data_IF_442642221592
#
_entry.id   IF_442642221592
#
_cell.length_a   1.000
_cell.length_b   1.000
_cell.length_c   1.000
_cell.angle_alpha   90.00
_cell.angle_beta   90.00
_cell.angle_gamma   90.00
#
_symmetry.space_group_name_H-M   'P 1'
#
loop_
_entity.id
_entity.type
_entity.pdbx_description
1 polymer ?
#
# COMPACT_ATOMS: atom_id res chain seq x y z
N UNK A 1 0.45 -18.54 -27.82
CA UNK A 1 1.49 -18.56 -28.92
C UNK A 1 0.85 -18.41 -30.42
N UNK A 2 1.54 -17.26 -31.29
CA UNK A 2 0.97 -17.23 -32.55
C UNK A 2 2.14 -18.41 -33.63
N UNK A 3 1.22 -19.33 -34.14
CA UNK A 3 1.69 -19.87 -35.52
C UNK A 3 2.20 -19.11 -36.13
N UNK A 4 1.88 -17.73 -36.42
CA UNK A 4 3.09 -17.25 -37.64
C UNK A 4 4.32 -17.31 -37.24
N UNK A 5 5.06 -17.08 -36.01
CA UNK A 5 6.07 -17.10 -35.64
C UNK A 5 7.00 -17.75 -36.05
N UNK A 6 6.86 -18.96 -35.51
CA UNK A 6 7.05 -20.09 -35.86
C UNK A 6 7.57 -20.20 -37.07
N UNK A 7 6.21 -20.26 -38.05
CA UNK A 7 6.45 -20.08 -39.61
C UNK A 7 7.62 -19.08 -40.31
N UNK A 8 7.78 -18.24 -39.54
CA UNK A 8 8.72 -16.91 -40.20
C UNK A 8 9.97 -17.34 -40.20
N UNK A 9 10.06 -17.84 -38.74
CA UNK A 9 12.08 -18.41 -38.19
C UNK A 9 11.84 -19.51 -39.04
N UNK A 10 11.33 -20.65 -39.27
CA UNK A 10 11.24 -21.72 -39.98
C UNK A 10 11.88 -21.03 -42.02
N UNK A 11 10.74 -20.60 -42.38
CA UNK A 11 11.25 -19.84 -43.43
C UNK A 11 12.59 -18.97 -43.88
N UNK A 12 13.28 -18.32 -43.01
CA UNK A 12 14.42 -17.81 -42.75
C UNK A 12 15.62 -18.59 -42.47
N UNK A 13 15.54 -20.03 -41.26
CA UNK A 13 16.30 -20.82 -41.36
C UNK A 13 16.36 -21.66 -42.89
N UNK A 14 15.09 -22.07 -43.38
CA UNK A 14 15.58 -22.16 -44.87
C UNK A 14 16.22 -21.30 -46.24
N UNK A 15 15.71 -20.06 -46.10
CA UNK A 15 16.59 -18.78 -46.79
C UNK A 15 17.98 -19.17 -46.58
N UNK A 16 18.60 -19.13 -44.95
CA UNK A 16 19.92 -19.27 -44.79
C UNK A 16 20.44 -20.31 -44.78
N UNK A 17 19.94 -21.54 -44.87
CA UNK A 17 20.31 -22.47 -45.12
C UNK A 17 20.39 -22.80 -46.79
N UNK A 18 19.60 -22.44 -47.85
CA UNK A 18 20.02 -22.73 -49.24
C UNK A 18 21.01 -22.15 -49.11
N UNK A 19 21.49 -20.95 -49.34
CA UNK A 19 22.54 -19.65 -49.29
C UNK A 19 23.77 -20.20 -49.42
N UNK A 20 23.73 -21.17 -47.99
CA UNK A 20 24.93 -21.74 -47.54
C UNK A 20 25.08 -22.91 -48.49
N UNK A 21 24.01 -23.92 -49.06
CA UNK A 21 23.97 -24.65 -49.94
C UNK A 21 24.41 -24.49 -51.06
N UNK A 22 23.92 -23.23 -51.70
CA UNK A 22 24.37 -22.94 -52.81
C UNK A 22 25.67 -22.51 -53.08
N UNK A 23 26.43 -22.03 -52.11
CA UNK A 23 27.74 -21.72 -51.42
C UNK A 23 28.61 -22.73 -51.81
N UNK A 24 27.96 -23.93 -51.31
CA UNK A 24 28.74 -25.50 -51.57
C UNK A 24 28.78 -26.06 -52.38
N UNK A 25 27.40 -25.84 -53.22
CA UNK A 25 27.11 -26.25 -54.71
C UNK A 25 28.08 -25.80 -55.57
N UNK A 26 28.55 -24.46 -55.54
CA UNK A 26 29.75 -23.58 -56.57
C UNK A 26 31.18 -23.98 -55.90
N UNK A 27 31.38 -23.77 -54.81
CA UNK A 27 32.63 -24.44 -54.32
C UNK A 27 32.74 -25.69 -54.80
N UNK A 28 32.26 -26.98 -54.48
CA UNK A 28 31.89 -28.37 -55.37
C UNK A 28 32.48 -28.19 -56.58
N UNK A 29 31.25 -27.58 -57.36
CA UNK A 29 31.61 -27.84 -58.88
C UNK A 29 32.87 -27.31 -58.97
N UNK A 30 33.29 -25.80 -58.77
CA UNK A 30 34.91 -25.21 -59.00
C UNK A 30 35.67 -26.36 -58.80
N UNK A 31 35.72 -27.63 -58.59
CA UNK A 31 36.78 -28.41 -57.64
C UNK A 31 36.82 -29.39 -59.28
N UNK A 32 35.96 -29.66 -59.91
CA UNK A 32 36.00 -30.93 -60.86
C UNK A 32 36.31 -29.82 -62.65
N UNK A 33 36.10 -28.33 -62.53
CA UNK A 33 36.39 -27.27 -63.65
C UNK A 33 38.19 -27.40 -63.88
N UNK A 34 38.42 -27.00 -65.35
CA UNK A 34 39.72 -26.88 -65.25
C UNK A 34 40.23 -25.42 -64.80
N UNK A 35 41.61 -25.65 -64.43
CA UNK A 35 41.68 -24.30 -63.91
C UNK A 35 41.95 -22.68 -64.48
N UNK A 36 41.14 -21.75 -63.88
CA UNK A 36 41.66 -20.36 -64.75
C UNK A 36 40.63 -19.48 -64.01
N UNK A 37 41.62 -18.13 -64.14
CA UNK A 37 41.65 -17.24 -63.05
C UNK A 37 39.78 -16.79 -62.76
N UNK A 38 38.69 -17.14 -64.04
CA UNK A 38 37.78 -16.85 -63.33
C UNK A 38 37.28 -17.92 -62.56
N UNK A 39 37.83 -19.18 -62.62
CA UNK A 39 36.96 -20.49 -61.99
C UNK A 39 37.84 -20.30 -60.40
N UNK A 40 39.03 -20.05 -60.21
CA UNK A 40 39.94 -19.93 -58.62
C UNK A 40 38.94 -18.94 -58.19
N UNK A 41 38.93 -18.01 -58.90
CA UNK A 41 38.22 -16.25 -58.31
C UNK A 41 36.58 -16.65 -57.53
N UNK A 42 35.84 -17.50 -58.51
CA UNK A 42 34.47 -18.03 -58.19
C UNK A 42 34.33 -19.16 -56.97
N UNK A 43 35.92 -20.20 -56.94
CA UNK A 43 35.88 -20.86 -56.17
C UNK A 43 36.35 -20.13 -54.87
N UNK A 44 37.48 -19.18 -54.68
CA UNK A 44 37.82 -18.48 -53.49
C UNK A 44 36.72 -17.66 -52.99
N UNK A 45 35.43 -16.99 -53.56
CA UNK A 45 34.02 -16.69 -53.12
C UNK A 45 33.57 -17.42 -52.23
N UNK A 46 33.33 -18.76 -52.68
CA UNK A 46 32.23 -19.70 -52.49
C UNK A 46 33.31 -20.04 -51.75
N UNK A 47 34.51 -20.35 -51.35
CA UNK A 47 35.32 -20.83 -50.08
C UNK A 47 34.90 -19.91 -48.57
N UNK A 48 35.18 -18.83 -49.25
CA UNK A 48 35.15 -17.63 -48.21
C UNK A 48 33.87 -17.41 -47.46
N UNK A 49 32.60 -17.14 -48.49
CA UNK A 49 31.17 -17.53 -48.73
C UNK A 49 30.41 -18.67 -47.39
N UNK A 50 31.11 -19.72 -47.79
CA UNK A 50 30.71 -21.17 -47.07
C UNK A 50 31.41 -20.87 -45.77
N UNK A 51 32.78 -20.70 -45.24
CA UNK A 51 33.06 -20.70 -44.42
C UNK A 51 32.23 -19.33 -43.13
N UNK A 52 32.32 -17.94 -44.00
CA UNK A 52 31.38 -16.92 -43.21
C UNK A 52 29.99 -17.59 -42.69
N UNK A 53 28.98 -18.14 -43.63
CA UNK A 53 28.25 -18.40 -43.38
C UNK A 53 27.69 -20.10 -42.47
N UNK A 54 29.09 -20.52 -42.20
CA UNK A 54 29.60 -21.49 -41.05
C UNK A 54 29.94 -21.13 -39.76
N UNK A 55 30.44 -20.33 -39.98
CA UNK A 55 31.08 -19.45 -38.56
C UNK A 55 30.00 -19.12 -37.87
N UNK A 56 28.68 -18.09 -38.81
CA UNK A 56 27.81 -17.31 -38.07
C UNK A 56 26.80 -18.77 -38.10
N UNK A 57 26.37 -19.49 -38.49
CA UNK A 57 26.01 -21.10 -38.68
C UNK A 57 26.05 -21.08 -36.72
N UNK A 58 27.32 -21.24 -36.58
CA UNK A 58 27.93 -21.94 -35.02
C UNK A 58 27.57 -20.60 -34.20
N UNK A 59 27.39 -19.94 -34.18
CA UNK A 59 27.32 -18.79 -33.36
C UNK A 59 26.11 -18.93 -32.71
N UNK A 60 25.09 -18.64 -33.84
CA UNK A 60 23.72 -18.26 -33.91
C UNK A 60 23.04 -19.74 -32.71
N UNK A 61 23.36 -20.96 -33.57
CA UNK A 61 23.01 -22.46 -32.83
C UNK A 61 24.01 -22.47 -31.21
N UNK A 62 24.72 -22.00 -31.43
CA UNK A 62 25.34 -22.34 -29.80
C UNK A 62 24.92 -20.98 -28.61
N UNK A 63 24.29 -20.02 -29.64
CA UNK A 63 23.12 -19.33 -28.64
C UNK A 63 22.01 -19.83 -28.02
N UNK A 64 21.79 -21.10 -29.03
CA UNK A 64 19.80 -21.66 -28.05
C UNK A 64 20.19 -23.07 -27.74
N UNK A 65 21.19 -23.98 -28.15
CA UNK A 65 21.32 -25.15 -28.49
C UNK A 65 23.31 -25.68 -28.40
N UNK A 66 23.02 -27.10 -27.56
CA UNK A 66 24.51 -27.67 -27.33
C UNK A 66 24.51 -28.45 -29.03
N UNK A 67 25.96 -27.48 -29.02
CA UNK A 67 26.79 -28.16 -30.57
C UNK A 67 27.51 -29.19 -29.74
N UNK A 68 27.72 -30.48 -30.77
CA UNK A 68 28.16 -31.90 -30.46
C UNK A 68 29.26 -32.01 -30.93
N UNK A 69 30.06 -30.76 -31.14
CA UNK A 69 31.66 -30.69 -30.98
C UNK A 69 32.27 -30.61 -29.73
N UNK A 70 33.21 -31.87 -29.84
CA UNK A 70 33.81 -32.12 -28.57
C UNK A 70 34.81 -30.87 -27.88
N UNK A 71 35.32 -30.17 -28.55
CA UNK A 71 36.37 -29.21 -28.03
C UNK A 71 35.30 -27.93 -27.84
N UNK A 72 34.22 -27.51 -28.32
CA UNK A 72 33.46 -26.47 -28.34
C UNK A 72 32.41 -26.49 -27.43
N UNK A 73 31.77 -27.61 -27.44
CA UNK A 73 30.03 -27.98 -26.94
C UNK A 73 30.46 -27.60 -25.59
N UNK A 74 31.30 -27.00 -24.72
CA UNK A 74 31.18 -26.60 -23.33
C UNK A 74 30.83 -25.43 -23.85
N UNK A 75 30.89 -23.88 -23.77
CA UNK A 75 30.75 -23.12 -24.36
C UNK A 75 29.66 -23.04 -25.26
N UNK A 76 28.60 -23.38 -25.64
CA UNK A 76 27.44 -23.26 -26.00
C UNK A 76 26.01 -23.41 -25.05
N UNK A 77 24.99 -23.38 -25.97
CA UNK A 77 23.65 -23.37 -25.13
C UNK A 77 23.52 -21.95 -24.13
N UNK A 78 24.72 -20.62 -24.38
CA UNK A 78 24.90 -19.52 -23.64
C UNK A 78 23.58 -18.45 -22.89
N UNK A 79 22.50 -18.98 -23.75
CA UNK A 79 21.02 -18.45 -23.16
C UNK A 79 20.70 -19.72 -21.90
N UNK A 80 20.66 -20.40 -21.94
CA UNK A 80 19.84 -21.86 -21.19
C UNK A 80 20.96 -21.60 -20.50
N UNK A 81 22.28 -21.51 -20.32
CA UNK A 81 23.58 -21.71 -18.95
C UNK A 81 23.27 -20.52 -18.10
N UNK A 82 23.18 -19.02 -19.03
CA UNK A 82 23.31 -17.56 -18.22
C UNK A 82 21.91 -17.37 -17.82
N UNK A 83 20.45 -18.50 -17.86
CA UNK A 83 19.18 -17.85 -17.14
C UNK A 83 19.24 -17.40 -16.15
N UNK A 84 20.49 -17.71 -15.18
CA UNK A 84 19.82 -17.04 -13.85
C UNK A 84 20.68 -15.65 -13.67
N UNK A 85 21.43 -15.33 -14.33
CA UNK A 85 22.31 -14.18 -14.53
C UNK A 85 21.56 -13.23 -15.05
N UNK A 86 20.57 -13.82 -16.72
CA UNK A 86 19.08 -12.68 -17.19
C UNK A 86 18.13 -12.36 -15.94
N UNK A 87 18.03 -13.36 -15.43
CA UNK A 87 17.18 -13.11 -14.37
C UNK A 87 17.55 -11.81 -13.37
N UNK A 88 18.89 -11.76 -12.25
CA UNK A 88 19.09 -10.69 -12.14
C UNK A 88 19.18 -9.66 -12.72
N UNK A 89 19.72 -9.61 -13.88
CA UNK A 89 19.77 -8.11 -14.76
C UNK A 89 18.66 -7.79 -14.70
N UNK A 90 17.67 -8.98 -15.10
CA UNK A 90 16.35 -7.97 -15.86
C UNK A 90 15.58 -7.54 -14.04
N UNK A 91 16.04 -8.35 -12.75
CA UNK A 91 15.02 -7.60 -12.40
C UNK A 91 15.82 -5.94 -11.58
N UNK A 92 17.35 -6.24 -11.78
CA UNK A 92 18.12 -4.67 -11.65
C UNK A 92 17.62 -3.68 -12.57
N UNK A 93 17.30 -4.08 -13.74
CA UNK A 93 17.26 -3.13 -14.66
C UNK A 93 15.74 -2.48 -14.64
N UNK A 94 14.44 -3.63 -14.50
CA UNK A 94 13.14 -3.33 -13.66
C UNK A 94 13.35 -2.18 -12.64
N UNK A 95 14.20 -2.50 -11.41
CA UNK A 95 14.01 -1.57 -10.70
C UNK A 95 14.96 -0.16 -10.85
N UNK A 96 15.84 -0.03 -11.78
CA UNK A 96 16.59 1.36 -12.06
C UNK A 96 15.42 2.32 -12.96
N UNK A 97 14.93 1.18 -13.62
CA UNK A 97 14.17 2.01 -15.14
C UNK A 97 12.30 2.22 -14.64
N UNK A 98 12.14 1.42 -14.06
CA UNK A 98 10.65 1.58 -13.96
C UNK A 98 10.46 1.54 -12.17
N UNK A 99 10.69 1.30 -11.61
CA UNK A 99 10.11 1.11 -9.82
C UNK A 99 11.78 2.24 -9.25
N UNK A 100 12.46 2.58 -9.49
CA UNK A 100 13.13 4.11 -9.51
C UNK A 100 11.94 5.17 -8.50
N UNK A 101 12.24 5.77 -7.34
CA UNK A 101 11.15 6.64 -6.75
C UNK A 101 10.98 8.04 -7.58
N UNK A 102 11.77 8.23 -8.47
CA UNK A 102 11.83 9.66 -9.21
C UNK A 102 10.65 9.07 -10.02
N UNK A 103 11.15 8.06 -10.86
CA UNK A 103 10.41 7.49 -11.71
C UNK A 103 8.98 7.35 -11.98
N UNK A 104 8.49 6.49 -10.86
CA UNK A 104 7.13 6.07 -9.99
C UNK A 104 6.66 7.70 -9.88
N UNK A 105 7.22 8.60 -8.65
CA UNK A 105 6.64 9.84 -8.51
C UNK A 105 6.20 10.97 -9.72
N UNK A 106 7.29 10.74 -10.91
CA UNK A 106 7.27 11.35 -12.11
C UNK A 106 5.46 10.79 -13.26
N UNK A 107 5.50 9.39 -12.96
CA UNK A 107 3.87 8.95 -13.20
C UNK A 107 3.20 9.51 -12.36
N UNK A 108 3.05 9.16 -11.34
CA UNK A 108 2.47 9.85 -10.10
C UNK A 108 1.88 11.37 -10.68
N UNK A 109 2.88 12.23 -10.42
CA UNK A 109 2.72 13.62 -11.30
C UNK A 109 2.01 13.79 -12.83
N UNK A 110 2.39 12.84 -13.28
CA UNK A 110 1.98 13.19 -14.92
C UNK A 110 -0.17 12.35 -15.15
N UNK A 111 -0.16 11.82 -14.03
CA UNK A 111 -1.65 11.56 -14.58
C UNK A 111 -2.35 12.18 -13.37
N UNK A 112 -2.36 12.88 -12.19
CA UNK A 112 -3.46 13.50 -11.43
C UNK A 112 -3.97 12.55 -10.94
N UNK A 113 -3.35 11.30 -9.94
CA UNK A 113 -4.57 10.75 -9.02
C UNK A 113 -5.52 10.96 -8.56
N UNK A 114 -5.42 12.33 -7.98
CA UNK A 114 -6.69 12.77 -7.02
C UNK A 114 -8.02 13.44 -7.83
N UNK A 115 -7.32 13.80 -9.30
CA UNK A 115 -8.21 14.59 -10.07
C UNK A 115 -8.79 13.19 -10.69
N UNK A 116 -8.23 11.83 -11.18
CA UNK A 116 -8.79 11.05 -11.87
C UNK A 116 -9.94 9.95 -10.34
N UNK A 117 -9.35 9.69 -9.12
CA UNK A 117 -10.31 9.52 -8.06
C UNK A 117 -11.40 10.40 -8.15
N UNK A 118 -11.21 11.68 -8.24
CA UNK A 118 -12.40 12.31 -7.84
C UNK A 118 -13.37 12.53 -8.93
N UNK A 119 -13.13 12.34 -10.49
CA UNK A 119 -13.76 11.90 -11.60
C UNK A 119 -14.33 10.54 -11.14
N UNK A 120 -13.88 9.52 -10.74
CA UNK A 120 -14.50 8.25 -10.68
C UNK A 120 -15.35 8.00 -9.91
N UNK A 121 -15.25 8.91 -8.92
CA UNK A 121 -16.23 8.76 -7.38
C UNK A 121 -17.29 9.64 -7.66
N UNK A 122 -17.02 10.81 -8.66
CA UNK A 122 -18.19 11.27 -8.96
C UNK A 122 -18.88 10.67 -9.87
N UNK A 123 -19.10 9.73 -10.22
CA UNK A 123 -19.88 9.22 -11.25
C UNK A 123 -20.84 7.80 -10.69
N UNK A 124 -22.55 7.76 -10.16
CA UNK A 124 -23.67 7.13 -9.29
C UNK A 124 -22.70 5.66 -9.43
N UNK A 125 -22.60 5.01 -10.61
CA UNK A 125 -22.25 3.46 -10.86
C UNK A 125 -20.84 3.31 -9.89
N UNK A 126 -19.66 3.94 -9.83
CA UNK A 126 -18.92 3.76 -9.50
C UNK A 126 -18.53 4.11 -8.08
N UNK A 127 -19.36 4.91 -7.42
CA UNK A 127 -19.95 4.78 -5.93
C UNK A 127 -20.67 3.33 -5.04
N UNK A 128 -21.34 3.44 -5.99
CA UNK A 128 -22.57 2.20 -6.09
C UNK A 128 -21.62 0.44 -5.91
N UNK A 129 -20.81 0.40 -7.07
CA UNK A 129 -19.54 -0.51 -7.31
C UNK A 129 -18.40 0.21 -6.02
N UNK A 130 -18.06 1.20 -5.57
CA UNK A 130 -16.97 1.14 -4.18
C UNK A 130 -18.06 0.73 -2.79
N UNK A 131 -19.42 0.93 -2.84
CA UNK A 131 -20.28 -0.03 -1.92
C UNK A 131 -20.33 -1.76 -1.69
N UNK A 132 -20.24 -1.52 -2.88
CA UNK A 132 -19.98 -3.46 -3.09
C UNK A 132 -18.89 -3.95 -2.73
N UNK A 133 -17.81 -3.41 -2.75
CA UNK A 133 -16.48 -3.94 -2.93
C UNK A 133 -16.28 -4.17 -1.45
N UNK A 134 -16.60 -2.41 -0.83
CA UNK A 134 -16.31 -2.51 0.93
C UNK A 134 -17.21 -3.32 1.58
N UNK A 135 -18.68 -3.39 1.09
CA UNK A 135 -19.46 -5.01 1.97
C UNK A 135 -18.79 -6.02 1.31
N UNK A 136 -18.12 -6.76 0.13
CA UNK A 136 -17.41 -7.62 -0.10
C UNK A 136 -16.29 -7.81 1.52
N UNK A 137 -15.17 -7.09 0.84
CA UNK A 137 -13.98 -6.58 2.17
C UNK A 137 -14.31 -6.79 3.36
N UNK A 138 -15.07 -6.17 3.91
CA UNK A 138 -16.30 -6.31 5.04
C UNK A 138 -16.59 -7.70 5.83
N UNK A 139 -17.38 -8.10 4.74
CA UNK A 139 -17.63 -9.54 4.84
C UNK A 139 -16.49 -10.42 5.23
N UNK A 140 -15.45 -10.72 4.36
CA UNK A 140 -14.22 -11.25 4.25
C UNK A 140 -13.46 -11.29 5.68
N UNK A 141 -13.33 -9.68 5.97
CA UNK A 141 -12.66 -9.74 7.39
C UNK A 141 -13.58 -10.11 8.36
N UNK A 142 -14.63 -9.84 8.21
CA UNK A 142 -15.57 -10.58 9.46
C UNK A 142 -15.17 -12.08 9.76
N UNK A 143 -15.10 -12.81 8.55
CA UNK A 143 -15.25 -14.24 8.38
C UNK A 143 -13.79 -14.60 8.30
N UNK A 144 -12.73 -13.97 8.55
CA UNK A 144 -11.57 -14.27 9.47
C UNK A 144 -11.90 -13.72 10.53
N UNK A 145 -12.36 -12.76 11.51
CA UNK A 145 -12.43 -12.80 13.01
C UNK A 145 -13.13 -14.31 13.20
N UNK A 146 -13.91 -14.72 12.99
CA UNK A 146 -14.14 -15.66 13.22
C UNK A 146 -13.26 -16.99 13.70
N UNK A 147 -12.40 -16.89 13.04
CA UNK A 147 -11.18 -17.64 13.41
C UNK A 147 -10.39 -17.59 14.89
N UNK A 148 -10.61 -18.66 15.66
CA UNK A 148 -10.34 -18.67 16.75
C UNK A 148 -8.74 -17.92 17.25
N UNK A 149 -7.92 -18.01 16.54
CA UNK A 149 -7.08 -17.21 16.54
C UNK A 149 -6.95 -15.60 16.12
N UNK A 150 -7.65 -15.73 15.37
CA UNK A 150 -7.97 -13.96 15.05
C UNK A 150 -8.11 -13.69 16.16
N UNK A 151 -9.28 -13.75 17.33
CA UNK A 151 -9.59 -13.63 18.08
C UNK A 151 -8.77 -13.38 19.30
N UNK A 152 -8.06 -14.29 19.41
CA UNK A 152 -7.61 -14.56 20.35
C UNK A 152 -6.10 -13.63 19.99
N UNK A 153 -5.77 -13.04 18.93
CA UNK A 153 -4.51 -11.67 18.20
C UNK A 153 -5.47 -10.34 18.51
N UNK A 154 -6.57 -10.18 18.33
CA UNK A 154 -7.03 -9.01 18.73
C UNK A 154 -7.31 -9.25 20.09
N UNK A 155 -7.73 -9.79 21.22
CA UNK A 155 -7.85 -9.92 22.35
C UNK A 155 -6.44 -9.65 22.95
N UNK A 156 -5.13 -10.32 22.79
CA UNK A 156 -4.00 -9.61 23.01
C UNK A 156 -3.28 -8.48 22.84
N UNK A 157 -4.13 -7.76 21.17
CA UNK A 157 -3.74 -6.41 20.93
C UNK A 157 -4.56 -5.26 21.64
N UNK A 158 -5.60 -6.01 21.95
CA UNK A 158 -6.26 -4.59 23.23
C UNK A 158 -5.34 -4.56 24.37
N UNK A 159 -4.94 -6.21 25.10
CA UNK A 159 -4.32 -6.01 26.28
C UNK A 159 -2.90 -5.21 25.85
N UNK A 160 -2.38 -5.53 25.41
CA UNK A 160 -1.01 -4.58 24.69
C UNK A 160 -1.35 -3.09 24.48
N UNK A 161 -2.17 -2.73 24.22
CA UNK A 161 -2.86 -1.31 24.15
C UNK A 161 -3.10 -0.89 25.23
N UNK A 162 -3.61 -1.36 26.08
CA UNK A 162 -4.13 -1.02 27.45
C UNK A 162 -3.01 -0.59 28.15
N UNK A 163 -1.86 -2.11 28.19
CA UNK A 163 -0.79 -1.84 28.72
C UNK A 163 0.30 -0.72 28.58
N UNK A 164 0.07 -0.34 27.42
CA UNK A 164 0.55 0.78 27.13
C UNK A 164 0.48 2.00 27.30
N UNK A 165 -0.60 2.20 27.95
CA UNK A 165 -1.79 3.48 28.26
C UNK A 165 -1.15 3.93 29.68
N UNK A 166 -1.15 4.88 29.92
CA UNK A 166 -0.82 5.46 31.74
C UNK A 166 -2.43 6.33 31.46
N UNK A 167 -3.46 5.51 32.12
CA UNK A 167 -4.79 6.06 32.19
C UNK A 167 -4.69 7.58 33.12
N UNK A 168 -3.93 7.68 34.20
CA UNK A 168 -3.75 8.52 34.97
C UNK A 168 -3.14 9.74 34.16
N UNK A 169 -2.02 9.51 33.96
CA UNK A 169 -1.17 10.87 32.90
C UNK A 169 -2.39 11.01 31.21
N UNK A 170 -2.67 10.29 30.53
CA UNK A 170 -3.29 10.61 29.49
C UNK A 170 -4.63 11.48 29.78
N UNK A 171 -5.63 10.87 31.28
CA UNK A 171 -6.75 11.59 32.01
C UNK A 171 -6.43 12.50 32.12
N UNK A 172 -4.83 13.41 32.81
CA UNK A 172 -4.69 14.47 33.19
C UNK A 172 -4.39 15.15 31.96
N UNK A 173 -4.04 14.80 30.77
CA UNK A 173 -3.13 15.15 29.90
C UNK A 173 -4.56 15.58 28.59
N UNK A 174 -5.37 15.25 28.82
CA UNK A 174 -6.82 15.54 28.18
C UNK A 174 -7.45 16.08 29.13
N UNK A 175 -7.45 16.23 30.23
CA UNK A 175 -7.74 17.35 31.39
C UNK A 175 -6.84 18.53 30.99
N UNK A 176 -5.94 18.82 30.80
CA UNK A 176 -5.03 19.74 30.59
C UNK A 176 -5.21 20.47 28.86
N UNK A 177 -5.85 19.79 28.28
CA UNK A 177 -6.17 20.60 27.04
C UNK A 177 -6.99 21.01 26.91
N UNK A 178 -8.27 20.62 27.77
CA UNK A 178 -9.62 20.91 27.89
C UNK A 178 -9.59 21.85 28.79
N UNK A 179 -8.72 22.18 29.63
CA UNK A 179 -8.72 23.41 30.46
C UNK A 179 -8.00 24.92 29.86
N UNK A 180 -6.92 24.06 29.13
CA UNK A 180 -6.08 25.43 28.40
C UNK A 180 -6.75 26.79 28.19
N UNK A 181 -6.67 27.67 28.08
CA UNK A 181 -7.16 28.96 28.05
C UNK A 181 -8.62 29.45 28.34
N UNK A 182 -8.93 28.54 29.61
CA UNK A 182 -10.02 28.71 30.24
C UNK A 182 -11.17 28.05 30.14
N UNK A 183 -11.38 26.97 28.79
CA UNK A 183 -12.18 26.44 28.21
C UNK A 183 -12.97 25.47 29.34
N UNK A 184 -12.83 25.44 30.53
CA UNK A 184 -13.26 24.32 31.61
C UNK A 184 -14.41 25.85 32.26
N UNK A 185 -14.45 26.61 32.27
CA UNK A 185 -15.32 27.50 32.82
C UNK A 185 -16.30 27.76 32.07
N UNK A 186 -16.13 27.56 30.23
CA UNK A 186 -17.38 27.12 29.87
C UNK A 186 -18.65 26.29 30.30
N UNK A 187 -17.67 24.72 30.63
CA UNK A 187 -18.71 23.59 31.39
C UNK A 187 -18.65 24.31 32.75
N UNK A 188 -18.09 24.93 33.24
CA UNK A 188 -19.00 25.47 35.00
C UNK A 188 -20.60 26.31 34.75
N UNK A 189 -20.30 27.26 33.51
CA UNK A 189 -21.32 27.79 32.88
C UNK A 189 -22.56 27.25 32.75
N UNK A 190 -22.13 26.08 32.05
CA UNK A 190 -23.59 24.75 31.24
C UNK A 190 -24.00 24.34 32.83
N UNK A 191 -22.81 24.07 33.49
CA UNK A 191 -23.31 22.93 35.04
C UNK A 191 -24.06 23.75 35.77
N UNK A 192 -23.32 25.14 36.25
CA UNK A 192 -24.58 25.78 36.64
C UNK A 192 -25.59 26.28 36.33
N UNK A 193 -25.75 26.34 34.79
CA UNK A 193 -27.34 26.63 34.38
C UNK A 193 -28.09 25.37 34.72
N UNK A 194 -27.56 23.80 34.25
CA UNK A 194 -28.61 22.90 34.84
C UNK A 194 -28.85 23.04 35.97
N UNK A 195 -27.65 22.55 37.09
CA UNK A 195 -27.99 22.78 38.47
C UNK A 195 -29.17 23.89 38.90
N UNK A 196 -29.14 25.55 38.31
CA UNK A 196 -30.22 26.23 38.41
C UNK A 196 -31.66 25.85 38.14
N UNK A 197 -31.60 25.87 36.81
CA UNK A 197 -32.59 25.30 36.22
C UNK A 197 -33.32 23.44 36.92
N UNK A 198 -32.58 22.82 37.59
CA UNK A 198 -33.08 21.07 38.52
C UNK A 198 -33.69 22.08 39.55
N UNK A 199 -33.18 22.83 40.45
CA UNK A 199 -33.49 23.56 41.23
C UNK A 199 -35.24 24.48 41.19
N UNK A 200 -35.17 25.12 39.94
CA UNK A 200 -36.60 25.54 39.64
C UNK A 200 -37.49 25.00 39.34
N UNK A 201 -37.31 23.30 38.86
CA UNK A 201 -38.73 22.63 39.26
C UNK A 201 -39.31 22.31 40.01
N UNK A 202 -40.51 22.75 40.15
CA UNK A 202 -41.14 22.24 41.15
C UNK A 202 -41.53 20.59 42.12
N UNK A 203 -40.99 19.72 40.91
CA UNK A 203 -40.93 18.76 41.53
C UNK A 203 -39.56 18.01 42.38
N UNK A 204 -38.32 18.94 41.93
CA UNK A 204 -36.89 18.53 42.13
C UNK A 204 -37.16 19.43 43.63
N UNK A 205 -38.29 20.43 43.87
CA UNK A 205 -37.64 21.13 44.83
C UNK A 205 -38.49 20.41 46.16
N UNK A 206 -39.41 19.79 45.74
CA UNK A 206 -40.09 18.75 46.93
C UNK A 206 -39.22 17.39 47.30
N UNK A 207 -38.53 17.01 46.34
CA UNK A 207 -37.47 16.46 46.68
C UNK A 207 -36.47 16.88 47.64
N UNK A 208 -36.07 18.05 47.55
CA UNK A 208 -35.04 18.59 48.33
C UNK A 208 -35.52 19.08 49.33
N UNK A 209 -36.60 19.40 49.34
CA UNK A 209 -37.65 19.76 51.30
C UNK A 209 -37.57 18.46 51.89
N UNK A 210 -38.02 17.21 51.55
CA UNK A 210 -37.54 16.09 52.43
C UNK A 210 -36.64 15.60 52.75
N UNK A 211 -35.47 16.01 51.78
CA UNK A 211 -33.95 15.77 52.27
C UNK A 211 -33.71 16.82 53.54
N UNK A 212 -34.20 17.55 53.19
CA UNK A 212 -33.31 18.92 54.36
C UNK A 212 -33.81 18.50 55.50
N UNK A 213 -35.38 18.22 55.86
CA UNK A 213 -36.23 18.15 56.28
C UNK A 213 -35.32 16.92 57.16
N UNK A 214 -35.11 15.57 56.71
CA UNK A 214 -34.51 14.43 57.14
C UNK A 214 -32.99 14.37 57.44
N UNK A 215 -32.41 15.65 57.13
CA UNK A 215 -30.88 16.04 57.33
C UNK A 215 -31.06 16.42 58.77
N UNK A 216 -32.35 17.78 58.39
CA UNK A 216 -32.27 17.81 60.03
C UNK A 216 -32.60 17.61 61.20
N UNK A 217 -33.70 16.61 60.83
CA UNK A 217 -34.10 15.29 62.02
C UNK A 217 -32.63 14.64 62.57
N UNK A 218 -32.02 14.09 61.61
CA UNK A 218 -30.86 13.33 62.13
C UNK A 218 -29.73 14.19 62.89
N UNK A 219 -29.11 15.40 62.01
CA UNK A 219 -28.13 16.29 62.46
C UNK A 219 -28.67 17.24 63.87
N UNK A 220 -29.72 17.92 64.34
CA UNK A 220 -29.91 18.78 65.15
C UNK A 220 -31.20 18.09 65.66
N UNK A 221 -31.53 17.61 66.55
CA UNK A 221 -32.72 16.48 66.94
C UNK A 221 -33.37 17.68 67.98
N UNK A 222 -32.80 18.71 68.53
CA UNK A 222 -33.43 19.49 69.57
C UNK A 222 -34.04 20.52 68.58
N UNK A 223 -33.41 21.05 67.16
CA UNK A 223 -34.19 22.09 66.69
C UNK A 223 -35.15 21.94 66.23
N UNK A 224 -35.82 20.78 65.69
CA UNK A 224 -37.09 19.95 65.79
C UNK A 224 -37.92 20.48 66.41
N UNK A 225 -37.30 20.51 67.65
CA UNK A 225 -38.45 20.77 68.93
C UNK A 225 -39.04 21.91 68.82
N UNK A 226 -38.56 23.09 68.07
CA UNK A 226 -38.54 24.47 68.57
C UNK A 226 -39.02 25.25 66.92
N UNK A 227 -39.11 24.26 66.18
CA UNK A 227 -39.34 24.79 65.00
C UNK A 227 -40.66 24.02 64.30
N UNK A 228 -41.87 24.88 63.83
CA UNK A 228 -42.82 23.69 63.25
C UNK A 228 -42.30 22.92 61.97
N UNK A 229 -42.36 21.61 61.82
CA UNK A 229 -42.05 20.71 60.40
C UNK A 229 -42.84 20.94 59.57
N UNK A 230 -44.02 21.84 59.32
CA UNK A 230 -44.59 22.16 58.37
C UNK A 230 -43.84 23.15 57.32
N UNK A 231 -43.12 24.07 58.26
CA UNK A 231 -42.42 25.84 58.05
C UNK A 231 -40.98 24.97 57.41
N UNK A 232 -40.61 23.98 58.12
CA UNK A 232 -39.32 23.41 57.32
C UNK A 232 -39.37 22.67 56.00
N UNK A 233 -40.77 22.38 55.91
CA UNK A 233 -40.94 21.51 54.73
C UNK A 233 -41.16 22.37 53.16
N UNK A 234 -42.16 23.61 53.45
CA UNK A 234 -42.75 24.05 52.28
C UNK A 234 -41.55 25.07 52.36
N UNK A 235 -41.60 25.96 53.44
CA UNK A 235 -40.97 27.20 53.23
C UNK A 235 -39.32 27.32 53.37
N UNK A 236 -38.82 26.18 54.19
CA UNK A 236 -37.29 25.73 54.48
C UNK A 236 -36.35 25.70 53.26
N UNK A 237 -36.87 24.70 52.15
CA UNK A 237 -36.74 24.38 51.23
C UNK A 237 -36.47 25.09 50.08
N UNK A 238 -37.32 25.91 49.84
CA UNK A 238 -37.51 27.43 49.13
C UNK A 238 -36.55 28.32 49.53
N UNK A 239 -36.28 28.70 50.73
CA UNK A 239 -35.24 29.59 51.09
C UNK A 239 -34.17 28.83 50.92
N UNK A 240 -33.57 27.89 51.03
CA UNK A 240 -32.40 27.07 50.64
C UNK A 240 -32.25 27.48 49.17
N UNK A 241 -32.79 27.28 48.30
CA UNK A 241 -33.16 27.01 46.94
C UNK A 241 -32.90 27.99 46.43
N UNK A 242 -33.73 29.23 46.91
CA UNK A 242 -33.08 30.61 46.71
C UNK A 242 -31.64 31.34 47.08
N UNK A 243 -31.63 30.90 47.89
CA UNK A 243 -30.46 31.25 48.40
C UNK A 243 -29.46 30.55 47.53
N UNK A 244 -29.03 29.06 47.25
CA UNK A 244 -28.33 28.50 46.03
C UNK A 244 -28.18 28.90 45.03
N UNK A 245 -29.84 29.10 44.31
CA UNK A 245 -29.54 30.10 43.46
C UNK A 245 -29.29 31.36 43.20
N UNK A 246 -29.60 31.98 44.21
CA UNK A 246 -28.83 33.59 44.23
C UNK A 246 -27.16 33.54 44.41
N UNK A 247 -26.68 32.50 44.93
CA UNK A 247 -25.73 32.27 44.75
C UNK A 247 -24.90 31.63 43.78
N UNK A 248 -25.23 30.82 43.15
CA UNK A 248 -25.16 30.18 41.81
C UNK A 248 -25.17 31.51 40.75
N UNK A 249 -26.59 31.97 40.59
CA UNK A 249 -26.53 33.48 39.51
C UNK A 249 -25.34 34.27 40.11
N UNK A 250 -24.30 34.48 41.01
CA UNK A 250 -23.53 35.45 41.31
C UNK A 250 -22.26 34.85 40.62
N UNK A 251 -22.23 33.54 40.92
CA UNK A 251 -21.16 33.13 40.54
C UNK A 251 -21.01 33.02 38.81
N UNK A 252 -22.24 32.79 38.56
CA UNK A 252 -22.69 33.09 36.37
C UNK A 252 -22.08 34.78 36.09
N UNK A 253 -22.77 35.02 36.95
CA UNK A 253 -22.59 37.00 36.33
C UNK A 253 -21.36 37.30 36.63
N UNK A 254 -20.28 36.63 37.20
CA UNK A 254 -19.26 37.44 37.66
C UNK A 254 -17.94 36.14 36.88
N UNK A 255 -17.12 36.63 36.27
CA UNK A 255 -16.00 35.56 35.68
C UNK A 255 -15.21 35.91 36.71
N UNK A 256 -14.50 36.61 37.67
CA UNK A 256 -13.72 37.25 38.94
C UNK A 256 -14.06 36.73 40.01
N UNK A 257 -15.09 36.25 40.04
CA UNK A 257 -15.83 35.49 41.77
C UNK A 257 -14.90 34.24 42.06
N UNK A 258 -14.81 35.00 43.08
CA UNK A 258 -13.88 33.77 43.93
C UNK A 258 -14.32 32.21 44.13
N UNK A 259 -15.31 31.87 44.09
CA UNK A 259 -16.05 30.14 43.93
C UNK A 259 -15.50 30.15 42.39
N UNK A 260 -15.47 30.87 41.43
CA UNK A 260 -14.56 30.42 40.15
C UNK A 260 -12.84 30.26 39.78
N UNK A 261 -12.38 31.09 40.51
CA UNK A 261 -11.21 30.99 40.81
C UNK A 261 -10.35 29.91 41.45
N UNK A 262 -11.55 29.31 42.90
CA UNK A 262 -11.38 28.21 43.47
C UNK A 262 -11.67 27.29 42.30
N UNK A 263 -12.55 26.91 41.82
CA UNK A 263 -12.57 26.03 40.74
C UNK A 263 -11.54 25.61 39.98
N UNK A 264 -10.96 27.00 39.37
CA UNK A 264 -9.71 26.72 38.29
C UNK A 264 -8.74 26.68 39.18
N UNK A 265 -8.37 26.49 40.19
CA UNK A 265 -7.22 26.17 40.89
C UNK A 265 -7.48 24.93 41.37
N UNK A 266 -8.66 24.29 41.44
CA UNK A 266 -8.61 22.86 42.23
C UNK A 266 -8.41 21.91 40.47
N UNK A 267 -9.04 22.57 39.42
CA UNK A 267 -9.36 21.72 38.47
C UNK A 267 -7.74 21.72 38.12
N UNK A 268 -6.87 22.81 38.34
CA UNK A 268 -5.39 22.65 37.97
C UNK A 268 -4.54 22.07 38.82
N UNK A 269 -4.94 21.83 40.17
CA UNK A 269 -4.35 20.78 40.89
C UNK A 269 -4.66 19.51 40.95
N UNK A 270 -6.03 19.09 40.41
CA UNK A 270 -6.33 17.99 40.11
C UNK A 270 -5.82 17.43 38.62
N UNK A 271 -5.37 18.26 37.77
CA UNK A 271 -4.65 17.88 36.33
C UNK A 271 -3.17 17.61 36.60
N UNK A 272 -2.44 18.44 37.82
CA UNK A 272 -1.19 18.18 38.23
C UNK A 272 -1.26 16.60 38.95
N UNK A 273 -2.23 16.99 39.75
CA UNK A 273 -2.25 15.59 40.96
C UNK A 273 -2.20 14.28 39.86
N UNK A 274 -3.62 14.19 38.76
CA UNK A 274 -3.45 13.40 37.66
C UNK A 274 -2.05 12.80 36.99
N UNK A 275 -1.47 13.43 36.95
CA UNK A 275 -0.38 12.81 35.75
C UNK A 275 0.84 12.55 36.89
N UNK A 276 1.08 13.45 38.21
CA UNK A 276 2.48 13.07 38.99
C UNK A 276 2.42 12.47 40.49
N UNK A 277 1.05 12.65 41.21
CA UNK A 277 1.07 12.06 42.09
C UNK A 277 0.51 10.62 42.60
N UNK A 278 1.50 10.15 43.28
CA UNK A 278 1.52 8.58 43.06
C UNK A 278 0.08 7.53 43.61
N UNK A 279 -0.65 8.49 44.41
CA UNK A 279 -1.83 7.52 44.60
C UNK A 279 -3.15 7.88 43.31
N UNK A 280 -2.56 8.75 42.29
CA UNK A 280 -3.64 8.96 41.35
C UNK A 280 -2.98 7.78 40.05
N UNK A 281 -1.80 8.21 40.03
CA UNK A 281 -1.35 6.73 39.18
C UNK A 281 -1.81 5.34 39.50
N UNK A 282 -1.54 5.19 40.87
CA UNK A 282 -2.07 3.47 41.65
C UNK A 282 -3.42 3.33 41.48
N UNK A 283 -4.49 4.50 41.32
CA UNK A 283 -5.66 4.29 41.08
C UNK A 283 -5.65 4.09 39.40
N UNK A 284 -5.33 5.02 38.71
CA UNK A 284 -5.02 4.78 37.07
C UNK A 284 -4.95 2.68 36.90
N UNK A 285 -4.00 2.42 37.62
CA UNK A 285 -3.47 1.42 37.15
C UNK A 285 -4.28 0.23 38.28
N UNK A 286 -5.17 0.43 39.12
CA UNK A 286 -6.24 -0.27 39.79
C UNK A 286 -7.29 -0.61 38.66
N UNK A 287 -7.65 0.92 37.73
CA UNK A 287 -8.73 0.57 36.63
C UNK A 287 -8.21 0.04 35.52
N UNK A 288 -7.40 -0.31 35.35
CA UNK A 288 -6.48 -0.40 34.25
C UNK A 288 -6.55 -2.21 34.36
N UNK A 289 -5.90 -2.20 35.77
CA UNK A 289 -6.25 -4.07 36.15
C UNK A 289 -7.44 -4.49 35.57
N UNK A 290 -8.75 -3.79 36.55
CA UNK A 290 -9.52 -4.01 36.65
C UNK A 290 -10.41 -4.26 35.13
N UNK A 291 -10.23 -3.22 34.24
CA UNK A 291 -10.42 -3.36 32.47
C UNK A 291 -9.68 -4.76 31.77
N UNK A 292 -8.45 -4.82 32.39
CA UNK A 292 -7.56 -6.17 31.40
C UNK A 292 -8.29 -7.28 32.18
N UNK A 293 -8.11 -7.53 33.48
CA UNK A 293 -8.38 -9.16 34.72
C UNK A 293 -9.55 -9.05 35.09
N UNK A 294 -10.57 -8.10 35.07
CA UNK A 294 -12.30 -8.02 35.12
C UNK A 294 -12.72 -9.43 34.37
N UNK A 295 -13.34 -10.32 34.78
CA UNK A 295 -13.93 -11.18 34.16
C UNK A 295 -15.53 -10.67 33.69
N UNK A 296 -15.99 -9.64 34.84
CA UNK A 296 -17.09 -9.29 34.36
C UNK A 296 -16.72 -8.14 32.72
N UNK A 297 -15.67 -7.44 33.07
CA UNK A 297 -15.57 -6.25 31.80
C UNK A 297 -15.36 -7.21 30.67
N UNK A 298 -14.35 -8.26 30.93
CA UNK A 298 -14.10 -8.94 29.46
C UNK A 298 -15.59 -9.74 29.22
N UNK A 299 -16.39 -10.02 29.54
CA UNK A 299 -17.36 -10.92 29.22
C UNK A 299 -18.36 -9.87 28.27
N UNK A 300 -18.46 -8.92 29.28
CA UNK A 300 -19.52 -7.49 28.47
C UNK A 300 -18.33 -6.67 27.44
N UNK A 301 -17.09 -6.60 27.04
CA UNK A 301 -16.92 -6.34 26.15
C UNK A 301 -16.82 -7.46 24.45
N UNK A 302 -16.47 -8.61 24.98
CA UNK A 302 -16.80 -10.31 24.29
C UNK A 302 -18.48 -9.91 23.87
N UNK A 303 -19.18 -10.13 24.61
CA UNK A 303 -21.13 -9.46 24.37
C UNK A 303 -21.19 -7.86 23.44
N UNK A 304 -20.47 -7.55 23.43
CA UNK A 304 -20.47 -6.39 22.48
C UNK A 304 -19.69 -6.06 21.55
N UNK A 305 -18.54 -7.12 21.28
CA UNK A 305 -17.68 -7.47 19.75
C UNK A 305 -19.12 -8.54 19.37
N UNK A 306 -20.07 -9.33 19.84
CA UNK A 306 -20.29 -10.37 19.59
C UNK A 306 -21.73 -9.85 18.88
N UNK A 307 -22.60 -8.82 19.44
CA UNK A 307 -23.73 -8.03 19.10
C UNK A 307 -23.40 -7.12 17.87
N UNK A 308 -22.24 -6.52 17.86
CA UNK A 308 -21.61 -5.88 16.64
C UNK A 308 -21.35 -6.68 15.54
N UNK A 309 -20.45 -7.73 15.39
CA UNK A 309 -20.65 -8.72 14.56
C UNK A 309 -21.95 -8.81 14.11
N UNK A 310 -22.54 -9.83 14.96
CA UNK A 310 -24.42 -10.14 14.32
C UNK A 310 -24.68 -8.97 13.58
N UNK A 311 -25.13 -7.84 14.35
CA UNK A 311 -25.33 -6.71 13.58
C UNK A 311 -24.59 -6.13 11.88
N UNK A 312 -23.57 -6.32 11.85
CA UNK A 312 -22.90 -6.27 10.77
C UNK A 312 -22.85 -7.50 9.56
N UNK A 313 -22.77 -8.40 10.68
CA UNK A 313 -23.26 -10.19 9.12
C UNK A 313 -25.09 -9.73 8.68
N UNK A 314 -25.59 -9.51 9.64
CA UNK A 314 -27.10 -9.05 9.02
C UNK A 314 -27.20 -8.50 8.40
N UNK A 315 -26.72 -6.72 8.41
CA UNK A 315 -26.53 -5.85 7.48
C UNK A 315 -25.95 -6.32 6.05
N UNK A 316 -24.76 -6.64 5.96
CA UNK A 316 -24.26 -6.83 4.71
C UNK A 316 -24.86 -8.16 4.02
N UNK A 317 -25.46 -9.10 4.95
CA UNK A 317 -26.56 -9.81 4.12
C UNK A 317 -27.56 -9.42 3.39
N UNK A 318 -28.36 -8.08 3.95
CA UNK A 318 -29.01 -7.34 3.12
C UNK A 318 -29.37 -6.99 1.41
N UNK A 319 -29.69 -6.77 0.71
CA UNK A 319 -29.65 -5.90 -0.41
C UNK A 319 -29.46 -4.56 -0.03
N UNK A 320 -30.36 -4.28 1.06
CA UNK A 320 -30.47 -2.67 0.83
C UNK A 320 -29.24 -2.31 2.37
N UNK A 321 -28.32 -2.85 2.47
CA UNK A 321 -27.33 -2.89 3.54
C UNK A 321 -26.53 -1.40 3.64
N UNK A 322 -26.76 -0.94 4.81
CA UNK A 322 -26.79 0.38 5.58
C UNK A 322 -24.99 0.77 5.23
N UNK A 323 -24.09 0.00 5.10
CA UNK A 323 -23.04 -0.33 4.60
C UNK A 323 -22.56 0.22 3.74
N UNK A 324 -23.33 -0.55 2.79
CA UNK A 324 -23.01 0.02 1.13
C UNK A 324 -23.24 1.14 1.02
N UNK A 325 -24.67 1.44 1.34
CA UNK A 325 -25.03 3.14 1.36
C UNK A 325 -24.15 4.26 1.91
N UNK A 326 -23.57 3.89 2.87
CA UNK A 326 -22.82 4.96 3.38
C UNK A 326 -21.42 4.82 2.56
N UNK A 327 -20.81 3.72 2.68
CA UNK A 327 -19.43 3.94 1.44
C UNK A 327 -20.16 4.40 -0.06
N UNK A 328 -20.74 4.28 -0.83
CA UNK A 328 -21.34 5.22 -1.41
C UNK A 328 -22.01 6.23 -1.38
N UNK A 329 -21.89 6.80 -0.30
CA UNK A 329 -22.84 8.36 0.22
C UNK A 329 -21.03 9.14 -0.09
N UNK A 330 -20.04 8.33 0.96
CA UNK A 330 -18.86 8.92 1.43
C UNK A 330 -17.96 8.89 0.19
N UNK A 331 -18.22 8.01 -0.66
CA UNK A 331 -17.43 8.24 -1.58
C UNK A 331 -18.17 9.15 -2.91
N UNK A 332 -19.02 9.55 -2.96
CA UNK A 332 -19.66 10.56 -3.14
C UNK A 332 -19.44 11.93 -3.13
N UNK A 333 -19.82 11.49 -1.70
CA UNK A 333 -19.40 12.82 -1.26
C UNK A 333 -17.74 13.13 -1.12
N UNK A 334 -16.83 12.59 -1.02
CA UNK A 334 -15.55 12.59 -1.36
C UNK A 334 -15.05 13.21 -3.18
N UNK A 335 -15.98 12.64 -3.96
CA UNK A 335 -15.74 12.44 -5.22
C UNK A 335 -16.24 14.09 -5.47
N UNK A 336 -17.20 14.70 -4.70
CA UNK A 336 -17.57 15.87 -5.18
C UNK A 336 -16.64 16.80 -4.91
N UNK A 337 -16.23 16.93 -3.36
CA UNK A 337 -15.12 17.79 -2.88
C UNK A 337 -13.51 17.84 -3.55
N UNK A 338 -13.82 16.27 -4.27
CA UNK A 338 -12.30 16.26 -4.90
C UNK A 338 -12.55 17.38 -6.02
N UNK A 339 -13.57 17.49 -6.93
CA UNK A 339 -14.01 18.23 -8.09
C UNK A 339 -13.60 19.55 -7.56
N UNK A 340 -14.36 19.87 -6.56
CA UNK A 340 -15.06 21.36 -5.97
C UNK A 340 -13.08 22.11 -5.58
N UNK A 341 -12.72 21.18 -5.20
CA UNK A 341 -11.47 21.92 -4.44
C UNK A 341 -10.12 21.75 -5.30
N UNK A 342 -8.78 22.32 -6.17
CA UNK A 342 -7.74 22.52 -6.34
C UNK A 342 -6.98 22.07 -5.17
N UNK A 343 -7.17 22.64 -4.31
CA UNK A 343 -6.15 22.78 -3.23
C UNK A 343 -6.16 21.02 -2.22
N UNK A 344 -7.36 20.56 -2.21
CA UNK A 344 -7.07 19.39 -1.71
C UNK A 344 -6.47 18.28 -2.55
N UNK A 345 -6.65 18.44 -3.97
CA UNK A 345 -6.33 17.39 -5.01
C UNK A 345 -4.62 17.53 -5.02
N UNK A 346 -4.25 18.98 -5.06
CA UNK A 346 -2.79 19.46 -4.18
C UNK A 346 -2.41 18.74 -3.43
N UNK A 347 -2.99 18.65 -2.49
CA UNK A 347 -2.17 18.29 -1.12
C UNK A 347 -2.13 16.59 -1.56
N UNK A 348 -3.57 15.97 -1.70
CA UNK A 348 -3.68 14.67 -1.89
C UNK A 348 -2.74 14.11 -2.51
N UNK A 349 -2.40 15.03 -3.75
CA UNK A 349 -1.66 13.94 -5.10
C UNK A 349 -0.05 14.36 -4.09
N UNK A 350 0.36 15.24 -2.92
CA UNK A 350 1.74 15.82 -2.41
C UNK A 350 1.77 14.17 -1.32
N UNK A 351 0.61 13.86 -0.92
CA UNK A 351 0.87 12.79 0.01
C UNK A 351 0.98 11.82 -0.67
N UNK A 352 0.49 11.49 -1.56
CA UNK A 352 0.47 9.80 -2.99
C UNK A 352 2.31 10.27 -3.17
N UNK A 353 2.41 11.76 -3.62
CA UNK A 353 3.76 11.57 -4.12
C UNK A 353 5.39 11.21 -3.02
N UNK A 354 4.81 11.51 -1.82
CA UNK A 354 5.41 11.96 -0.37
C UNK A 354 5.53 10.05 -0.06
N UNK A 355 4.03 9.48 -0.51
CA UNK A 355 4.29 7.80 0.23
C UNK A 355 5.18 7.40 -0.86
N UNK A 356 4.75 7.59 -2.24
CA UNK A 356 5.58 6.71 -3.02
C UNK A 356 7.34 6.44 -2.54
N UNK A 357 7.43 7.92 -2.32
CA UNK A 357 9.01 8.10 -2.07
C UNK A 357 9.82 7.32 -1.06
N UNK A 358 8.67 6.98 0.31
CA UNK A 358 9.07 6.14 1.13
C UNK A 358 8.68 4.44 0.96
N UNK A 359 7.75 4.35 -0.02
CA UNK A 359 7.30 3.06 -0.07
C UNK A 359 7.89 2.04 -0.94
N UNK A 360 8.22 3.01 -2.44
CA UNK A 360 8.98 2.64 -3.73
C UNK A 360 10.28 1.73 -3.35
N UNK A 361 11.19 2.28 -2.44
CA UNK A 361 12.59 1.11 -2.12
C UNK A 361 12.03 -0.37 -1.92
N UNK A 362 10.98 -0.45 -0.65
CA UNK A 362 10.72 -1.89 -0.60
C UNK A 362 9.84 -2.49 -1.19
N UNK A 363 8.70 -1.80 -2.14
CA UNK A 363 8.08 -2.63 -3.37
C UNK A 363 8.78 -2.73 -4.35
N UNK A 364 10.35 -2.37 -4.30
CA UNK A 364 10.92 -2.71 -6.09
C UNK A 364 12.12 -4.17 -5.31
N UNK A 365 13.10 -3.89 -4.01
CA UNK A 365 13.28 -4.82 -3.56
C UNK A 365 12.20 -6.28 -3.50
N UNK A 366 10.89 -6.04 -3.13
CA UNK A 366 10.06 -7.05 -3.36
C UNK A 366 9.68 -7.66 -4.90
N UNK A 367 9.47 -6.62 -5.53
CA UNK A 367 9.41 -7.27 -6.99
C UNK A 367 10.59 -6.98 -7.63
N UNK A 368 11.51 -7.26 -7.24
CA UNK A 368 13.35 -7.63 -7.62
C UNK A 368 12.91 -9.24 -7.51
N UNK A 369 12.95 -9.28 -6.40
CA UNK A 369 12.92 -11.02 -6.06
C UNK A 369 12.12 -11.87 -6.27
N UNK A 370 10.76 -10.93 -6.80
CA UNK A 370 9.73 -12.01 -7.16
C UNK A 370 9.81 -11.93 -8.55
N UNK A 371 10.56 -11.30 -9.34
CA UNK A 371 10.86 -11.66 -10.90
C UNK A 371 12.09 -12.67 -10.91
N UNK A 372 12.86 -12.42 -10.26
CA UNK A 372 14.08 -13.02 -10.31
C UNK A 372 14.08 -14.79 -9.71
N UNK A 373 13.34 -14.89 -8.86
CA UNK A 373 12.52 -16.12 -8.18
C UNK A 373 11.73 -17.25 -9.56
N UNK A 374 11.16 -16.18 -10.12
CA UNK A 374 10.29 -16.33 -10.89
C UNK A 374 10.89 -16.99 -12.23
N UNK A 375 11.69 -16.18 -13.27
CA UNK A 375 12.48 -16.71 -13.71
C UNK A 375 13.78 -17.64 -13.60
N UNK A 376 14.11 -17.77 -12.43
CA UNK A 376 14.97 -18.94 -12.18
C UNK A 376 14.16 -20.36 -11.99
N UNK A 377 12.84 -20.31 -11.83
CA UNK A 377 12.06 -21.37 -11.65
C UNK A 377 11.63 -22.00 -13.30
N UNK A 378 11.53 -20.84 -14.16
CA UNK A 378 11.70 -21.25 -15.26
C UNK A 378 12.66 -22.34 -15.92
N UNK A 379 11.79 -23.35 -16.45
CA UNK A 379 13.15 -24.33 -17.67
C UNK A 379 13.58 -23.53 -18.64
N UNK A 380 15.21 -23.47 -18.67
CA UNK A 380 15.74 -22.86 -19.08
C UNK A 380 15.44 -23.12 -20.87
N UNK A 381 15.40 -24.62 -21.28
CA UNK A 381 15.01 -25.08 -22.74
C UNK A 381 13.87 -23.88 -23.20
N UNK A 382 12.52 -23.90 -22.46
CA UNK A 382 11.49 -23.48 -22.65
C UNK A 382 11.79 -22.00 -22.97
N UNK A 383 12.80 -20.95 -22.04
CA UNK A 383 12.91 -19.86 -22.13
C UNK A 383 13.74 -19.90 -23.47
N UNK A 384 14.93 -20.66 -23.24
CA UNK A 384 15.47 -20.05 -25.04
C UNK A 384 14.95 -20.50 -26.26
N UNK A 385 13.72 -21.09 -26.33
CA UNK A 385 12.79 -21.55 -27.43
C UNK A 385 12.00 -20.24 -27.72
N UNK A 386 11.67 -19.74 -26.33
CA UNK A 386 10.64 -18.62 -26.49
C UNK A 386 11.79 -17.26 -26.70
N UNK A 387 12.79 -17.11 -26.32
CA UNK A 387 13.64 -16.43 -26.89
C UNK A 387 13.94 -16.04 -28.90
N UNK A 388 14.47 -17.59 -28.93
CA UNK A 388 14.39 -17.93 -30.21
C UNK A 388 13.38 -17.42 -31.02
N UNK A 389 12.07 -17.68 -31.12
CA UNK A 389 11.11 -17.49 -31.73
C UNK A 389 10.62 -15.81 -31.68
N UNK A 390 11.17 -15.40 -30.92
CA UNK A 390 10.94 -13.88 -30.60
C UNK A 390 12.74 -12.96 -31.48
N UNK A 391 13.22 -13.72 -31.59
CA UNK A 391 14.26 -12.95 -32.06
C UNK A 391 15.17 -13.60 -33.49
N UNK A 392 15.02 -14.77 -33.43
CA UNK A 392 15.85 -15.85 -34.33
C UNK A 392 15.95 -15.57 -35.71
N UNK A 393 14.33 -15.08 -36.24
CA UNK A 393 14.32 -14.70 -37.66
C UNK A 393 15.70 -13.25 -37.97
N UNK A 394 15.47 -12.80 -36.97
CA UNK A 394 16.60 -11.27 -37.35
C UNK A 394 18.62 -11.99 -37.32
N UNK A 395 18.07 -13.16 -36.05
CA UNK A 395 19.53 -13.85 -36.35
C UNK A 395 19.84 -14.62 -37.61
N UNK A 396 18.82 -14.77 -38.24
CA UNK A 396 19.13 -15.60 -39.29
C UNK A 396 19.51 -14.44 -40.51
N UNK A 397 19.09 -13.30 -40.03
CA UNK A 397 19.70 -11.94 -40.98
C UNK A 397 21.71 -12.22 -41.21
N UNK A 398 22.27 -12.10 -39.69
CA UNK A 398 23.62 -12.45 -40.06
C UNK A 398 24.44 -13.45 -40.62
N UNK A 399 23.24 -14.79 -40.79
CA UNK A 399 24.20 -16.03 -41.43
C UNK A 399 24.25 -15.31 -43.04
N UNK A 400 22.77 -14.63 -43.81
CA UNK A 400 22.86 -14.67 -44.64
C UNK A 400 24.08 -13.27 -45.18
N UNK A 401 24.20 -12.54 -44.17
CA UNK A 401 24.77 -11.22 -44.29
C UNK A 401 26.43 -12.02 -44.30
N UNK A 402 26.52 -13.00 -43.61
CA UNK A 402 27.96 -13.57 -43.78
C UNK A 402 28.88 -14.13 -44.39
N UNK A 403 27.48 -15.05 -45.36
CA UNK A 403 27.77 -15.47 -46.48
C UNK A 403 27.81 -14.17 -47.51
N UNK A 404 27.57 -13.39 -48.09
CA UNK A 404 27.44 -12.36 -48.61
C UNK A 404 28.70 -11.55 -48.31
N UNK A 405 28.89 -11.47 -47.17
CA UNK A 405 30.48 -10.71 -46.99
C UNK A 405 31.07 -11.35 -47.18
N UNK A 406 31.37 -12.57 -46.45
CA UNK A 406 32.18 -13.65 -46.83
C UNK A 406 32.74 -14.06 -48.27
N UNK A 407 31.40 -14.07 -49.09
CA UNK A 407 31.84 -14.21 -50.65
C UNK A 407 32.64 -12.64 -51.02
N UNK A 408 32.26 -11.26 -50.89
CA UNK A 408 33.06 -9.89 -51.14
C UNK A 408 34.35 -10.18 -50.75
N UNK A 409 34.75 -10.53 -49.00
CA UNK A 409 35.85 -10.80 -48.41
C UNK A 409 36.76 -11.79 -49.62
N UNK A 410 36.24 -13.20 -49.92
CA UNK A 410 36.95 -13.93 -50.73
C UNK A 410 37.55 -13.49 -51.96
N UNK A 411 36.25 -12.61 -52.92
CA UNK A 411 36.77 -12.21 -54.27
C UNK A 411 38.15 -10.78 -53.66
N UNK A 412 38.13 -10.34 -53.13
CA UNK A 412 38.65 -8.93 -52.86
C UNK A 412 40.23 -9.72 -52.24
N UNK A 413 40.46 -10.81 -51.06
CA UNK A 413 41.24 -11.69 -51.48
C UNK A 413 41.98 -12.26 -52.41
N UNK A 414 41.27 -12.67 -53.12
CA UNK A 414 41.51 -13.14 -54.91
C UNK A 414 42.35 -12.21 -55.50
N UNK A 415 41.46 -11.19 -55.78
CA UNK A 415 42.31 -9.84 -56.36
C UNK A 415 43.83 -9.39 -55.92
N UNK A 416 43.77 -9.80 -54.67
CA UNK A 416 45.09 -9.41 -54.14
C UNK A 416 45.86 -10.03 -54.45
N UNK A 417 45.48 -11.71 -54.86
CA UNK A 417 46.59 -12.98 -54.16
C UNK A 417 46.89 -12.95 -56.31
N UNK A 418 46.69 -11.97 -56.63
CA UNK A 418 46.69 -12.23 -58.64
C UNK A 418 47.33 -11.00 -58.61
N UNK A 419 47.82 -9.59 -57.70
CA UNK A 419 48.49 -9.08 -57.82
C UNK A 419 50.02 -8.96 -58.40
N UNK A 420 50.84 -10.35 -57.89
CA UNK A 420 51.75 -10.60 -57.90
C UNK A 420 52.19 -11.12 -59.42
N UNK A 421 51.14 -12.01 -59.82
CA UNK A 421 51.34 -12.18 -61.20
C UNK A 421 51.12 -10.93 -62.56
N UNK A 422 50.65 -9.90 -62.06
CA UNK A 422 49.93 -9.00 -62.81
C UNK A 422 51.52 -8.12 -62.84
N UNK A 423 51.93 -7.98 -61.51
CA UNK A 423 53.64 -7.16 -61.43
C UNK A 423 54.59 -7.81 -62.02
N UNK A 424 54.85 -9.52 -62.12
CA UNK A 424 55.69 -10.41 -62.63
C UNK A 424 55.73 -10.32 -64.13
N UNK A 425 54.46 -9.47 -65.06
CA UNK A 425 54.40 -8.75 -66.38
C UNK A 425 54.85 -8.10 -66.78
N UNK A 426 55.38 -7.04 -65.78
CA UNK A 426 56.11 -5.75 -66.08
C UNK A 426 57.77 -6.28 -65.99
N UNK A 427 58.59 -6.90 -65.63
CA UNK A 427 59.75 -7.31 -65.46
C UNK A 427 60.45 -8.47 -66.27
N UNK A 428 59.39 -8.95 -67.61
CA UNK A 428 60.42 -9.64 -68.58
C UNK A 428 60.58 -8.51 -70.05
#
# INVERSE_FOLDING_TARGET
MTPDKALELNRSKRRALSLLLVAVAVFVTTIFLPRGIWIDGIKAVAEAAMVGALADWFAVVALFRRVPIPFVSRHTEIIPQNKDKIADNLAVFVREKFLGPDALAAQIRQHDPAQKLGAWLGEPANTDALGSYATKLMSFALDMTDDARIQSFVHDAFRALVDKVDLSQSAGAILDTLTKDGRHQALLDDAIGQVTNLLDQPENRAVIAAYIVDWLKSQYPTVEKILPTNWLGENGAELIANAVNRVLEQVAADPEHELRQRFDATVVELVERLKYDPVFIEKGEEIKRYIRDGDAFNTYLKDLWDQLRAWLKADLARADSTLHRQAATLGGWLGARLAESPALRTSLNEHVEKAVYEMAPDFADFLMRHIRDTVRNWDAREMSRQIELNIGKDLQYIRINGTLVGGLIGLGLYLVSLAPRWAGGWLH
#
